data_IF_202048663451
#
_entry.id   IF_202048663451
#
_cell.length_a   1.000
_cell.length_b   1.000
_cell.length_c   1.000
_cell.angle_alpha   90.00
_cell.angle_beta   90.00
_cell.angle_gamma   90.00
#
_symmetry.space_group_name_H-M   'P 1'
#
loop_
_entity.id
_entity.type
_entity.pdbx_description
1 polymer ?
#
# COMPACT_ATOMS: atom_id res chain seq x y z
N UNK A 1 10.08 -6.54 -72.77
CA UNK A 1 10.13 -5.15 -71.48
C UNK A 1 10.06 -6.46 -70.21
N UNK A 2 11.09 -6.52 -69.59
CA UNK A 2 11.09 -6.72 -68.23
C UNK A 2 10.78 -5.80 -66.89
N UNK A 3 9.92 -5.94 -66.47
CA UNK A 3 8.54 -4.97 -65.40
C UNK A 3 9.60 -5.75 -63.97
N UNK A 4 10.50 -4.78 -64.00
CA UNK A 4 11.50 -4.38 -62.50
C UNK A 4 9.95 -4.37 -61.56
N UNK A 5 9.71 -4.84 -60.58
CA UNK A 5 8.85 -4.65 -59.79
C UNK A 5 9.51 -3.77 -58.96
N UNK A 6 9.22 -2.73 -58.40
CA UNK A 6 9.85 -1.57 -57.10
C UNK A 6 9.48 -2.98 -55.65
N UNK A 7 10.58 -3.14 -55.27
CA UNK A 7 10.74 -4.19 -53.77
C UNK A 7 10.65 -3.44 -52.45
N UNK A 8 10.77 -2.26 -52.60
CA UNK A 8 10.86 -0.88 -51.69
C UNK A 8 9.92 -0.96 -50.91
N UNK A 9 8.63 -0.81 -51.54
CA UNK A 9 7.67 -0.73 -50.67
C UNK A 9 6.98 -2.05 -49.47
N UNK A 10 7.33 -3.16 -50.73
CA UNK A 10 6.92 -4.59 -50.16
C UNK A 10 7.56 -5.07 -48.85
N UNK A 11 9.07 -4.08 -48.30
CA UNK A 11 9.82 -4.13 -47.10
C UNK A 11 9.06 -4.00 -46.21
N UNK A 12 8.51 -2.45 -46.48
CA UNK A 12 8.31 -1.31 -45.25
C UNK A 12 7.02 -2.18 -44.87
N UNK A 13 6.03 -3.10 -45.92
CA UNK A 13 4.88 -3.19 -45.71
C UNK A 13 4.56 -5.07 -45.23
N UNK A 14 6.01 -5.35 -45.68
CA UNK A 14 6.50 -6.78 -44.75
C UNK A 14 6.62 -6.67 -43.16
N UNK A 15 6.82 -5.88 -43.07
CA UNK A 15 8.18 -5.50 -41.96
C UNK A 15 6.75 -4.94 -41.03
N UNK A 16 5.78 -4.10 -41.25
CA UNK A 16 4.08 -3.91 -40.42
C UNK A 16 3.15 -5.35 -40.21
N UNK A 17 3.96 -6.49 -40.99
CA UNK A 17 2.66 -7.72 -40.82
C UNK A 17 3.17 -8.96 -40.00
N UNK A 18 4.12 -8.73 -39.24
CA UNK A 18 4.72 -9.77 -38.49
C UNK A 18 5.05 -9.39 -36.81
N UNK A 19 4.40 -8.59 -36.33
CA UNK A 19 4.20 -8.09 -34.83
C UNK A 19 3.53 -9.32 -34.29
N UNK A 20 4.20 -9.87 -32.81
CA UNK A 20 3.38 -10.70 -32.51
C UNK A 20 2.23 -9.83 -31.45
N UNK A 21 1.08 -10.37 -31.06
CA UNK A 21 -0.21 -10.12 -30.29
C UNK A 21 0.35 -9.01 -29.26
N UNK A 22 1.54 -9.77 -28.48
CA UNK A 22 2.08 -8.77 -27.31
C UNK A 22 2.72 -7.91 -27.38
N UNK A 23 3.77 -7.43 -28.46
CA UNK A 23 4.28 -6.41 -29.86
C UNK A 23 3.25 -5.05 -30.07
N UNK A 24 2.24 -5.73 -30.54
CA UNK A 24 0.91 -4.83 -31.05
C UNK A 24 0.31 -4.65 -29.96
N UNK A 25 0.32 -4.93 -28.57
CA UNK A 25 -0.08 -4.65 -27.01
C UNK A 25 0.82 -3.38 -26.88
N UNK A 26 2.11 -4.12 -26.78
CA UNK A 26 3.31 -3.03 -26.58
C UNK A 26 2.94 -1.62 -27.18
N UNK A 27 2.94 -1.75 -28.39
CA UNK A 27 2.89 -0.55 -29.26
C UNK A 27 1.63 0.26 -29.05
N UNK A 28 0.68 -0.10 -28.76
CA UNK A 28 -0.64 0.23 -27.76
C UNK A 28 -0.68 1.20 -26.93
N UNK A 29 0.29 0.49 -25.82
CA UNK A 29 0.53 1.44 -23.98
C UNK A 29 1.21 2.11 -23.96
N UNK A 30 2.12 2.10 -25.30
CA UNK A 30 3.44 3.18 -25.61
C UNK A 30 2.64 4.55 -26.09
N UNK A 31 1.56 4.27 -27.29
CA UNK A 31 0.57 5.14 -27.44
C UNK A 31 -0.40 5.94 -26.17
N UNK A 32 -1.02 4.98 -25.82
CA UNK A 32 -1.51 5.61 -24.70
C UNK A 32 -1.01 5.96 -23.46
N UNK A 33 0.03 5.87 -23.07
CA UNK A 33 0.96 6.74 -21.92
C UNK A 33 1.62 7.96 -22.88
N UNK A 34 2.19 7.84 -24.10
CA UNK A 34 2.19 9.45 -24.67
C UNK A 34 1.22 10.18 -24.83
N UNK A 35 -0.24 9.90 -25.18
CA UNK A 35 -1.26 10.35 -24.38
C UNK A 35 -1.56 11.18 -23.52
N UNK A 36 -1.69 10.10 -22.54
CA UNK A 36 -1.61 10.74 -21.05
C UNK A 36 -0.18 10.92 -20.38
N UNK A 37 1.03 11.46 -20.89
CA UNK A 37 2.23 11.76 -20.59
C UNK A 37 1.75 12.76 -19.10
N UNK A 38 1.44 13.94 -20.03
CA UNK A 38 1.19 15.16 -19.12
C UNK A 38 0.71 15.47 -18.03
N UNK A 39 -0.72 14.74 -17.89
CA UNK A 39 -1.49 13.82 -16.49
C UNK A 39 -0.42 12.84 -15.61
N UNK A 40 0.36 12.31 -16.06
CA UNK A 40 1.64 11.50 -15.70
C UNK A 40 2.14 12.51 -14.76
N UNK A 41 2.96 13.28 -15.69
CA UNK A 41 4.05 14.25 -15.49
C UNK A 41 3.59 15.46 -14.21
N UNK A 42 1.82 15.62 -14.37
CA UNK A 42 1.71 16.57 -12.86
C UNK A 42 1.45 15.74 -11.59
N UNK A 43 1.54 14.21 -12.02
CA UNK A 43 1.59 13.41 -10.39
C UNK A 43 2.59 12.71 -10.05
N UNK A 44 3.78 12.72 -10.79
CA UNK A 44 5.12 12.25 -10.00
C UNK A 44 5.85 13.11 -9.26
N UNK A 45 6.14 12.77 -8.46
CA UNK A 45 6.74 13.28 -7.07
C UNK A 45 8.90 13.46 -7.85
N UNK A 46 8.74 14.47 -7.19
CA UNK A 46 10.72 15.50 -7.20
C UNK A 46 11.53 14.22 -7.64
N UNK A 47 11.16 12.82 -6.72
CA UNK A 47 11.94 12.09 -6.56
C UNK A 47 11.74 10.74 -7.83
N UNK A 48 11.06 11.08 -9.33
CA UNK A 48 10.50 10.56 -9.98
C UNK A 48 10.55 11.00 -11.29
N UNK A 49 11.05 10.45 -12.34
CA UNK A 49 10.30 10.94 -14.00
C UNK A 49 9.65 9.96 -14.39
N UNK A 50 8.67 10.55 -15.21
CA UNK A 50 7.74 9.85 -16.28
C UNK A 50 8.02 8.88 -17.30
N UNK A 51 8.60 9.37 -17.94
CA UNK A 51 9.86 8.52 -19.04
C UNK A 51 10.18 7.30 -18.18
N UNK A 52 10.61 6.86 -16.86
CA UNK A 52 10.67 6.41 -16.07
C UNK A 52 9.95 5.05 -15.65
N UNK A 53 9.08 5.94 -15.33
CA UNK A 53 7.59 5.15 -14.91
C UNK A 53 7.12 4.49 -16.14
N UNK A 54 6.98 4.94 -17.49
CA UNK A 54 6.61 4.30 -18.70
C UNK A 54 7.27 3.20 -19.05
N UNK A 55 8.68 3.42 -18.86
CA UNK A 55 9.37 2.19 -19.09
C UNK A 55 9.06 1.21 -18.21
N UNK A 56 9.34 1.08 -16.62
CA UNK A 56 8.77 0.13 -15.83
C UNK A 56 7.58 -0.66 -16.35
N UNK A 57 6.79 0.19 -16.53
CA UNK A 57 5.42 -0.68 -17.36
C UNK A 57 5.43 -1.69 -18.01
N UNK A 58 6.17 -0.90 -19.21
CA UNK A 58 6.16 -1.88 -20.33
C UNK A 58 7.14 -2.95 -19.69
N UNK A 59 8.31 -2.77 -18.95
CA UNK A 59 9.05 -4.05 -18.02
C UNK A 59 8.41 -4.71 -17.39
N UNK A 60 6.98 -4.38 -16.65
CA UNK A 60 6.13 -5.39 -16.12
C UNK A 60 5.44 -5.86 -16.91
N UNK A 61 4.79 -5.40 -17.98
CA UNK A 61 4.30 -6.04 -18.89
C UNK A 61 4.88 -7.11 -19.88
N UNK A 62 5.94 -7.36 -20.18
CA UNK A 62 6.65 -8.02 -20.26
C UNK A 62 7.08 -9.28 -19.51
N UNK A 63 6.93 -8.68 -18.41
CA UNK A 63 7.67 -10.17 -17.28
C UNK A 63 6.34 -10.58 -16.88
N UNK A 64 4.94 -10.12 -16.93
CA UNK A 64 3.91 -10.84 -16.91
C UNK A 64 2.98 -10.44 -18.28
N UNK A 65 3.12 -11.74 -19.03
CA UNK A 65 2.19 -11.84 -20.29
C UNK A 65 0.72 -11.43 -19.88
N UNK A 66 0.04 -11.89 -18.77
CA UNK A 66 -1.40 -11.46 -18.56
C UNK A 66 -1.50 -10.04 -18.95
N UNK A 67 -1.00 -9.54 -18.38
CA UNK A 67 -1.40 -8.00 -18.66
C UNK A 67 -1.62 -7.54 -19.71
N UNK A 68 -0.98 -8.00 -21.20
CA UNK A 68 -1.41 -7.79 -22.68
C UNK A 68 -2.75 -7.90 -22.40
N UNK A 69 -3.71 -8.76 -21.79
CA UNK A 69 -5.07 -9.62 -21.99
C UNK A 69 -5.77 -8.06 -21.41
N UNK A 70 -5.57 -7.65 -20.46
CA UNK A 70 -5.78 -6.77 -20.12
C UNK A 70 -6.41 -5.19 -20.62
N UNK A 71 -7.30 -4.66 -20.72
CA UNK A 71 -7.88 -3.25 -21.14
C UNK A 71 -6.57 -2.28 -21.09
N UNK A 72 -6.09 -1.58 -21.91
CA UNK A 72 -5.24 -0.61 -21.96
C UNK A 72 -5.30 0.26 -20.80
N UNK A 73 -6.65 0.98 -20.71
CA UNK A 73 -7.44 1.63 -19.81
C UNK A 73 -7.31 1.81 -18.45
N UNK A 74 -7.06 0.53 -18.09
CA UNK A 74 -6.54 0.43 -16.56
C UNK A 74 -5.41 -0.06 -16.46
N UNK A 75 -4.78 -0.59 -17.35
CA UNK A 75 -3.18 -0.19 -17.41
C UNK A 75 -2.71 1.36 -17.25
N UNK A 76 -2.71 1.99 -17.84
CA UNK A 76 -3.14 3.66 -17.61
C UNK A 76 -3.35 4.40 -16.21
N UNK A 77 -4.70 3.88 -15.54
CA UNK A 77 -5.05 4.19 -14.47
C UNK A 77 -3.99 3.51 -13.25
N UNK A 78 -3.98 2.35 -13.56
CA UNK A 78 -2.78 1.70 -12.82
C UNK A 78 -1.24 2.58 -12.88
N UNK A 79 -1.02 3.02 -13.86
CA UNK A 79 0.64 3.63 -13.84
C UNK A 79 -0.22 5.24 -13.12
N UNK A 80 -1.19 5.95 -13.77
CA UNK A 80 -1.77 7.20 -12.52
C UNK A 80 -1.38 6.93 -11.15
N UNK A 81 -2.15 5.64 -10.17
CA UNK A 81 -1.75 5.63 -9.30
C UNK A 81 -0.48 5.70 -8.73
N UNK A 82 0.58 4.94 -9.35
CA UNK A 82 2.46 4.65 -9.37
C UNK A 82 2.63 5.97 -9.14
N UNK A 83 2.33 6.65 -10.10
CA UNK A 83 2.51 8.28 -10.24
C UNK A 83 2.19 9.23 -9.07
N UNK A 84 0.88 9.07 -8.59
CA UNK A 84 -0.10 9.58 -7.49
C UNK A 84 1.11 9.39 -5.90
N UNK A 85 1.25 7.68 -5.69
CA UNK A 85 1.52 7.81 -4.30
C UNK A 85 3.45 7.85 -4.71
N UNK A 86 4.40 7.93 -5.66
CA UNK A 86 5.93 8.07 -6.21
C UNK A 86 6.25 6.38 -5.59
N UNK A 87 5.35 5.17 -5.92
CA UNK A 87 5.91 3.91 -5.99
C UNK A 87 6.05 3.44 -7.75
N UNK A 88 7.72 2.78 -7.65
CA UNK A 88 7.20 2.31 -8.84
C UNK A 88 7.10 0.59 -8.61
N UNK A 89 6.27 0.19 -9.76
CA UNK A 89 6.10 -1.44 -9.86
C UNK A 89 7.18 -2.05 -10.35
N UNK A 90 7.50 -2.80 -9.18
CA UNK A 90 9.00 -3.54 -9.14
C UNK A 90 9.33 -5.08 -8.39
N UNK A 91 9.97 -5.31 -8.50
CA UNK A 91 10.84 -6.64 -8.03
C UNK A 91 11.01 -6.54 -6.73
N UNK A 92 11.32 -5.24 -6.08
CA UNK A 92 11.54 -4.99 -4.64
C UNK A 92 10.61 -4.88 -3.81
N UNK A 93 9.03 -5.09 -4.60
CA UNK A 93 8.33 -5.18 -3.67
C UNK A 93 7.81 -4.04 -3.19
N UNK A 94 7.69 -2.74 -3.79
CA UNK A 94 7.01 -1.26 -3.39
C UNK A 94 5.61 -1.13 -4.09
N UNK A 95 5.28 -2.04 -5.54
CA UNK A 95 3.98 -2.12 -6.05
C UNK A 95 4.01 -2.97 -7.06
N UNK A 96 2.77 -3.12 -7.52
CA UNK A 96 2.56 -4.84 -8.40
C UNK A 96 1.70 -4.13 -9.57
N UNK A 97 1.91 -4.19 -10.51
CA UNK A 97 0.30 -4.59 -11.77
C UNK A 97 0.09 -6.05 -11.40
N UNK A 98 -1.33 -6.30 -11.25
CA UNK A 98 -1.77 -7.77 -11.11
C UNK A 98 -3.09 -7.91 -12.45
N UNK A 99 -2.62 -8.25 -13.25
CA UNK A 99 -4.19 -8.91 -13.84
C UNK A 99 -5.49 -9.58 -13.12
N UNK A 100 -6.54 -9.18 -12.95
CA UNK A 100 -7.86 -9.65 -12.46
C UNK A 100 -8.30 -9.44 -13.80
N UNK A 101 -9.43 -10.37 -13.36
CA UNK A 101 -10.49 -10.99 -14.38
C UNK A 101 -11.77 -10.19 -14.00
N UNK A 102 -12.62 -9.28 -14.01
CA UNK A 102 -13.36 -8.40 -13.44
C UNK A 102 -15.08 -9.64 -13.84
N UNK A 103 -15.16 -10.55 -13.19
CA UNK A 103 -16.71 -10.98 -13.26
C UNK A 103 -17.60 -9.96 -13.78
N UNK A 104 -18.13 -9.32 -13.59
CA UNK A 104 -19.12 -8.39 -13.92
C UNK A 104 -18.87 -7.88 -15.62
N UNK A 105 -18.06 -7.71 -16.10
CA UNK A 105 -17.68 -6.87 -17.01
C UNK A 105 -17.05 -7.83 -18.36
N UNK A 106 -16.66 -9.48 -17.65
CA UNK A 106 -15.94 -10.24 -18.38
C UNK A 106 -14.40 -10.06 -19.39
N UNK A 107 -14.01 -8.86 -18.85
CA UNK A 107 -12.98 -8.17 -19.06
C UNK A 107 -12.00 -8.67 -18.01
N UNK A 108 -10.45 -8.54 -18.62
CA UNK A 108 -8.99 -8.30 -18.13
C UNK A 108 -8.69 -7.00 -17.80
N UNK A 109 -8.57 -6.87 -16.61
CA UNK A 109 -8.21 -5.50 -15.92
C UNK A 109 -7.15 -5.57 -14.99
N UNK A 110 -6.19 -4.38 -15.44
CA UNK A 110 -5.00 -4.25 -15.01
C UNK A 110 -5.08 -3.53 -13.06
N UNK A 111 -4.97 -3.95 -11.96
CA UNK A 111 -4.76 -3.46 -11.07
C UNK A 111 -3.94 -3.07 -10.23
N UNK A 112 -3.25 -2.06 -9.69
CA UNK A 112 -2.04 -1.29 -8.88
C UNK A 112 -2.65 -1.94 -7.63
N UNK A 113 -1.47 -2.51 -7.32
CA UNK A 113 -1.54 -3.11 -5.77
C UNK A 113 -0.32 -3.10 -5.23
N UNK A 114 -0.68 -1.86 -3.80
CA UNK A 114 1.02 -1.69 -3.21
C UNK A 114 1.61 -3.01 -2.29
N UNK A 115 2.75 -2.98 -2.58
CA UNK A 115 3.22 -4.38 -1.51
C UNK A 115 3.59 -3.45 0.12
N UNK A 116 3.88 -4.72 0.70
CA UNK A 116 4.25 -4.15 1.90
C UNK A 116 5.36 -3.19 2.24
N UNK A 117 6.33 -3.44 1.33
CA UNK A 117 7.25 -2.31 1.15
C UNK A 117 6.99 -1.05 0.87
N UNK A 118 6.39 -1.24 0.28
CA UNK A 118 5.52 0.41 -0.28
C UNK A 118 4.81 0.90 0.74
N UNK A 119 3.81 0.20 1.30
CA UNK A 119 3.59 0.95 2.37
C UNK A 119 4.33 1.24 3.76
N UNK A 120 5.45 0.31 4.53
CA UNK A 120 6.80 1.09 4.61
C UNK A 120 7.26 2.66 4.33
N UNK A 121 7.43 2.09 2.74
CA UNK A 121 8.44 3.73 2.21
C UNK A 121 7.22 4.94 2.77
N UNK A 122 5.75 4.21 2.23
CA UNK A 122 4.63 5.71 1.94
C UNK A 122 4.70 6.14 3.87
N UNK A 123 4.89 5.12 4.56
CA UNK A 123 4.64 5.70 6.40
C UNK A 123 5.61 6.18 6.89
N UNK A 124 7.02 6.22 6.21
CA UNK A 124 8.55 6.59 6.57
C UNK A 124 8.13 8.07 6.33
N UNK A 125 7.86 8.28 4.82
CA UNK A 125 7.76 9.66 4.22
C UNK A 125 6.69 10.67 5.26
N UNK A 126 6.06 9.69 6.06
CA UNK A 126 5.06 10.96 6.83
C UNK A 126 6.09 11.59 7.78
N UNK A 127 7.14 11.20 8.52
CA UNK A 127 7.83 12.18 8.59
C UNK A 127 7.89 11.55 10.31
N UNK A 128 6.36 10.95 10.64
CA UNK A 128 6.45 10.88 12.58
C UNK A 128 6.63 9.74 12.69
N UNK A 129 7.09 8.85 12.28
CA UNK A 129 7.63 7.37 12.25
C UNK A 129 8.89 7.14 12.24
N UNK A 130 9.60 7.28 13.16
CA UNK A 130 11.45 7.01 13.49
C UNK A 130 11.97 5.65 12.77
N UNK A 131 10.64 4.52 13.45
CA UNK A 131 11.12 2.84 13.09
C UNK A 131 9.88 2.57 12.50
N UNK A 132 10.13 1.33 11.25
CA UNK A 132 8.66 0.61 11.06
C UNK A 132 9.06 -0.52 10.88
N UNK A 133 9.17 -1.93 11.48
CA UNK A 133 9.23 -2.98 10.95
C UNK A 133 7.87 -3.91 10.46
N UNK A 134 8.29 -4.99 9.61
CA UNK A 134 7.35 -6.07 9.35
C UNK A 134 8.03 -7.63 9.26
N UNK A 135 7.67 -8.56 9.65
CA UNK A 135 8.58 -9.31 9.97
C UNK A 135 7.30 -10.57 10.51
N UNK A 136 8.57 -12.30 9.63
CA UNK A 136 7.77 -13.33 9.90
C UNK A 136 8.72 -13.88 11.09
N UNK A 137 7.43 -14.69 11.70
CA UNK A 137 8.16 -15.51 13.22
C UNK A 137 8.03 -16.42 12.73
N UNK A 138 9.32 -17.35 12.81
CA UNK A 138 9.26 -18.62 12.87
C UNK A 138 9.10 -19.83 13.90
N UNK A 139 8.75 -21.05 13.90
CA UNK A 139 8.52 -21.86 14.81
C UNK A 139 9.32 -22.06 15.48
N UNK A 140 10.74 -22.00 15.74
CA UNK A 140 11.94 -22.20 16.43
C UNK A 140 12.48 -20.73 16.58
N UNK A 141 11.98 -19.51 16.51
CA UNK A 141 12.16 -17.93 16.99
C UNK A 141 11.97 -17.88 18.08
N UNK A 142 12.37 -17.25 19.19
CA UNK A 142 12.03 -16.79 20.39
C UNK A 142 10.99 -15.26 19.74
N UNK A 143 9.63 -15.62 20.24
CA UNK A 143 8.90 -14.73 20.56
C UNK A 143 7.56 -14.52 21.45
N UNK A 144 8.47 -13.83 22.14
CA UNK A 144 7.35 -13.22 23.20
C UNK A 144 6.89 -11.74 23.28
N UNK A 145 6.01 -11.45 23.44
CA UNK A 145 4.98 -9.79 23.79
C UNK A 145 4.18 -9.70 24.88
N UNK A 146 4.16 -8.91 25.48
CA UNK A 146 2.97 -8.41 26.12
C UNK A 146 1.73 -7.24 25.62
N UNK A 147 1.06 -7.49 26.03
CA UNK A 147 -0.60 -6.51 25.26
C UNK A 147 -0.76 -5.66 26.11
N UNK A 148 -1.40 -4.46 26.36
CA UNK A 148 -1.78 -3.80 27.45
C UNK A 148 -1.05 -2.51 27.36
N UNK A 149 -1.13 -1.08 28.93
CA UNK A 149 -0.78 -0.45 28.94
C UNK A 149 0.87 -0.25 28.62
N UNK A 150 1.60 -1.37 28.86
CA UNK A 150 3.08 -1.46 28.79
C UNK A 150 3.36 -2.30 27.46
N UNK A 151 2.92 -1.75 26.28
CA UNK A 151 3.14 -2.67 25.05
C UNK A 151 4.93 -3.15 25.12
N UNK A 152 5.22 -4.42 25.35
CA UNK A 152 6.60 -4.74 25.24
C UNK A 152 6.47 -6.41 23.90
N UNK A 153 7.64 -6.40 23.04
CA UNK A 153 7.54 -7.71 21.95
C UNK A 153 9.17 -7.72 21.69
N UNK A 154 9.27 -8.87 22.25
CA UNK A 154 11.10 -9.34 22.04
C UNK A 154 10.85 -10.24 20.61
N UNK A 155 11.52 -9.88 19.45
CA UNK A 155 11.85 -11.06 18.87
C UNK A 155 13.58 -11.28 18.08
N UNK A 156 13.51 -13.13 18.65
CA UNK A 156 14.92 -13.28 18.85
C UNK A 156 14.86 -14.12 17.63
N UNK A 157 15.40 -14.41 16.50
CA UNK A 157 15.57 -15.50 15.18
C UNK A 157 16.57 -16.61 15.77
N UNK A 158 15.70 -17.55 15.23
CA UNK A 158 16.40 -19.52 15.39
C UNK A 158 18.31 -18.88 15.20
N UNK A 159 18.74 -18.42 14.24
CA UNK A 159 20.22 -18.05 14.15
C UNK A 159 21.24 -17.22 15.44
N UNK A 160 20.31 -16.52 16.27
CA UNK A 160 20.64 -15.85 17.02
C UNK A 160 20.71 -16.69 18.53
N UNK A 161 19.98 -18.12 18.44
CA UNK A 161 19.78 -18.81 20.26
C UNK A 161 21.18 -19.62 20.59
N UNK A 162 22.26 -19.52 19.28
CA UNK A 162 22.86 -20.39 20.26
C UNK A 162 23.93 -19.02 20.94
N UNK A 163 23.98 -18.15 20.64
CA UNK A 163 24.92 -16.73 20.94
C UNK A 163 23.87 -16.51 22.57
N UNK A 164 22.76 -16.76 22.81
CA UNK A 164 22.04 -16.78 24.20
C UNK A 164 22.32 -18.04 25.36
N UNK A 165 22.92 -18.80 24.31
CA UNK A 165 23.72 -20.20 25.23
C UNK A 165 23.99 -19.59 26.32
N UNK A 166 25.18 -19.06 26.15
CA UNK A 166 26.07 -18.05 27.20
C UNK A 166 25.37 -16.86 27.79
N UNK A 167 24.63 -16.21 27.74
CA UNK A 167 23.67 -15.35 28.11
C UNK A 167 22.98 -16.10 29.44
N UNK A 168 23.36 -15.61 30.52
CA UNK A 168 22.43 -15.92 31.99
C UNK A 168 22.38 -14.26 32.21
N UNK A 169 20.73 -13.88 31.67
CA UNK A 169 20.41 -12.54 32.70
C UNK A 169 20.81 -12.55 33.95
N UNK A 170 21.40 -11.55 34.44
CA UNK A 170 21.97 -11.39 35.80
C UNK A 170 20.86 -11.16 36.96
N UNK A 171 19.65 -10.48 36.39
CA UNK A 171 18.46 -10.12 37.43
C UNK A 171 17.30 -10.49 36.35
N UNK A 172 16.09 -11.07 37.03
CA UNK A 172 14.69 -10.75 36.16
C UNK A 172 14.27 -9.68 36.83
N UNK A 173 14.34 -8.84 35.89
CA UNK A 173 13.67 -7.28 36.85
C UNK A 173 12.09 -7.13 35.64
N UNK A 174 11.70 -7.93 35.13
CA UNK A 174 10.47 -7.73 34.38
C UNK A 174 9.71 -9.31 33.95
N UNK A 175 8.34 -9.56 33.79
CA UNK A 175 7.46 -10.30 33.30
C UNK A 175 8.26 -10.77 31.87
N UNK A 176 8.16 -9.94 31.59
CA UNK A 176 8.78 -10.21 30.02
C UNK A 176 10.42 -11.00 29.96
N UNK A 177 11.08 -10.55 30.76
CA UNK A 177 12.73 -11.32 30.77
C UNK A 177 12.23 -12.83 31.22
N UNK A 178 11.31 -12.85 32.21
CA UNK A 178 10.61 -14.29 32.62
C UNK A 178 9.99 -15.13 31.82
N UNK A 179 9.49 -14.50 30.61
CA UNK A 179 8.99 -14.95 29.80
C UNK A 179 10.07 -15.12 28.33
N UNK A 180 11.08 -14.64 28.38
CA UNK A 180 12.03 -14.85 27.57
C UNK A 180 12.95 -15.88 27.99
N UNK A 181 13.38 -16.26 29.06
CA UNK A 181 13.69 -16.85 29.66
C UNK A 181 12.83 -18.49 29.62
N UNK A 182 12.24 -18.37 30.02
CA UNK A 182 10.88 -19.18 29.48
C UNK A 182 10.96 -20.36 28.56
N UNK A 183 11.36 -19.37 27.51
CA UNK A 183 11.17 -19.42 25.81
C UNK A 183 12.49 -19.48 25.20
N UNK A 184 13.28 -19.88 26.31
CA UNK A 184 15.30 -20.20 25.85
C UNK A 184 15.09 -21.34 26.08
N UNK A 185 14.74 -21.98 27.30
CA UNK A 185 14.60 -22.80 27.66
C UNK A 185 13.86 -24.31 27.52
N UNK A 186 12.38 -23.69 26.80
CA UNK A 186 11.17 -24.35 25.76
C UNK A 186 12.33 -24.94 24.61
N UNK A 187 13.11 -23.92 23.99
CA UNK A 187 13.61 -24.28 22.66
C UNK A 187 14.77 -25.38 22.68
N UNK A 188 15.07 -24.99 24.11
CA UNK A 188 16.78 -25.70 24.44
C UNK A 188 16.11 -26.98 24.23
N UNK A 189 15.39 -27.31 24.93
CA UNK A 189 14.71 -28.75 25.29
C UNK A 189 14.50 -29.70 23.58
N UNK A 190 13.80 -28.46 23.00
CA UNK A 190 12.97 -28.98 21.83
C UNK A 190 14.42 -29.76 20.70
N UNK A 191 15.56 -28.77 20.86
CA UNK A 191 16.76 -29.04 20.36
C UNK A 191 17.00 -28.44 18.80
N UNK A 192 16.27 -27.82 18.15
CA UNK A 192 15.83 -27.83 16.82
C UNK A 192 16.81 -27.51 16.00
N UNK A 193 16.84 -28.44 14.70
CA UNK A 193 18.18 -28.05 14.08
C UNK A 193 18.03 -27.06 13.12
N UNK A 194 16.49 -26.13 12.56
CA UNK A 194 16.52 -25.30 11.84
C UNK A 194 15.30 -24.72 12.19
N UNK A 195 15.16 -23.04 11.71
CA UNK A 195 14.35 -21.96 11.86
C UNK A 195 12.92 -22.97 11.97
N UNK A 196 12.32 -23.88 11.09
CA UNK A 196 11.38 -24.42 11.12
C UNK A 196 10.07 -23.63 10.12
N UNK A 197 8.94 -23.38 10.32
CA UNK A 197 8.29 -22.46 9.32
C UNK A 197 7.75 -21.26 9.81
N UNK A 198 6.54 -20.77 9.04
CA UNK A 198 6.13 -19.79 9.49
C UNK A 198 5.19 -20.03 10.31
N UNK A 199 5.03 -19.34 11.06
CA UNK A 199 3.86 -19.63 12.44
C UNK A 199 3.16 -18.48 12.61
N UNK A 200 3.42 -17.09 12.61
CA UNK A 200 3.46 -15.70 12.91
C UNK A 200 3.79 -14.68 12.37
N UNK A 201 3.24 -13.51 11.63
CA UNK A 201 3.53 -11.56 10.97
C UNK A 201 3.11 -10.86 11.67
N UNK A 202 4.30 -10.02 12.60
CA UNK A 202 3.92 -8.82 12.81
C UNK A 202 4.14 -7.78 12.10
N UNK A 203 3.91 -6.70 12.29
CA UNK A 203 4.56 -5.00 12.37
C UNK A 203 4.38 -4.15 13.87
N UNK A 204 5.46 -3.94 13.74
CA UNK A 204 5.46 -2.43 14.72
C UNK A 204 6.42 -1.22 14.20
N UNK A 205 6.01 -0.34 15.14
CA UNK A 205 6.25 1.41 14.32
C UNK A 205 7.04 1.69 16.26
N UNK A 206 8.46 2.46 15.77
CA UNK A 206 8.35 3.37 17.20
C UNK A 206 8.45 5.11 16.50
N UNK A 207 7.39 6.09 17.04
CA UNK A 207 7.32 7.29 17.02
C UNK A 207 8.73 8.35 17.34
N UNK A 208 8.90 9.18 17.03
CA UNK A 208 10.08 10.34 17.31
C UNK A 208 10.34 10.64 18.71
N UNK A 209 8.64 10.32 19.42
CA UNK A 209 9.03 10.92 20.86
C UNK A 209 9.13 9.75 21.45
N UNK A 210 9.23 8.43 21.24
CA UNK A 210 9.82 7.06 22.13
C UNK A 210 8.76 6.07 21.85
N UNK A 211 7.56 6.82 21.41
CA UNK A 211 6.65 5.89 21.28
C UNK A 211 6.16 4.26 20.86
N UNK A 212 6.06 3.34 21.11
CA UNK A 212 5.93 1.97 20.48
C UNK A 212 4.93 1.53 20.45
N UNK A 213 4.30 0.55 19.41
CA UNK A 213 3.04 0.03 19.46
C UNK A 213 3.70 -1.20 17.87
N UNK A 214 2.62 -2.24 18.24
CA UNK A 214 2.55 -3.55 17.11
C UNK A 214 1.75 -4.36 17.10
N UNK A 215 1.21 -4.54 16.00
CA UNK A 215 0.28 -5.69 15.70
C UNK A 215 0.80 -6.88 15.30
N UNK A 216 0.30 -7.87 15.79
CA UNK A 216 0.55 -9.72 15.10
C UNK A 216 -0.44 -10.51 14.98
N UNK A 217 -0.25 -10.77 13.95
CA UNK A 217 -1.14 -12.40 13.93
C UNK A 217 -0.82 -13.40 13.64
N UNK A 218 -1.21 -14.81 13.88
CA UNK A 218 -0.54 -15.84 13.72
C UNK A 218 -0.41 -16.70 12.35
N UNK A 219 -0.08 -17.47 11.52
CA UNK A 219 -0.94 -17.74 10.39
C UNK A 219 -1.94 -18.31 9.88
N UNK A 220 -2.37 -18.75 10.77
CA UNK A 220 -3.95 -19.43 10.92
C UNK A 220 -4.81 -17.64 11.23
N UNK A 221 -4.78 -17.14 11.80
CA UNK A 221 -5.55 -16.14 11.39
C UNK A 221 -5.10 -15.07 10.36
N UNK A 222 -4.20 -15.20 9.85
CA UNK A 222 -3.89 -14.38 8.43
C UNK A 222 -4.39 -15.54 7.55
N UNK A 223 -4.77 -16.98 7.60
CA UNK A 223 -5.21 -17.28 6.66
C UNK A 223 -6.67 -17.37 6.43
N UNK A 224 -7.27 -16.95 8.00
CA UNK A 224 -8.65 -16.88 8.16
C UNK A 224 -9.11 -15.12 7.75
N UNK A 225 -8.04 -14.43 7.50
CA UNK A 225 -8.02 -12.68 7.20
C UNK A 225 -8.23 -12.85 5.40
N UNK A 226 -7.94 -13.83 5.05
CA UNK A 226 -7.90 -13.98 3.60
C UNK A 226 -9.29 -14.40 3.03
N UNK A 227 -8.66 -15.83 3.93
CA UNK A 227 -10.38 -16.44 3.51
C UNK A 227 -11.83 -15.83 3.63
N UNK A 228 -11.51 -14.32 4.37
CA UNK A 228 -12.58 -13.26 4.59
C UNK A 228 -13.12 -12.41 3.36
N UNK A 229 -11.35 -11.95 3.70
CA UNK A 229 -11.51 -10.52 2.51
C UNK A 229 -10.69 -11.12 1.08
N UNK A 230 -10.40 -11.54 0.65
CA UNK A 230 -9.32 -12.51 -0.65
C UNK A 230 -10.91 -12.07 -1.66
N UNK A 231 -11.16 -11.83 -2.52
CA UNK A 231 -12.09 -11.55 -3.96
C UNK A 231 -11.12 -13.26 -4.75
N UNK A 232 -10.28 -13.50 -4.24
CA UNK A 232 -9.32 -14.30 -5.42
C UNK A 232 -9.41 -15.31 -4.79
N UNK A 233 -10.65 -16.10 -5.38
CA UNK A 233 -11.10 -17.81 -4.51
C UNK A 233 -11.38 -18.62 -6.15
N UNK A 234 -10.88 -19.60 -6.47
CA UNK A 234 -11.71 -20.65 -7.48
C UNK A 234 -12.19 -21.91 -6.72
N UNK A 235 -13.19 -22.00 -6.74
CA UNK A 235 -13.97 -23.21 -5.75
C UNK A 235 -13.70 -23.45 -4.62
N UNK A 236 -13.63 -22.17 -4.04
CA UNK A 236 -13.49 -22.33 -2.08
C UNK A 236 -12.35 -21.88 -1.77
N UNK A 237 -11.15 -22.53 -2.65
CA UNK A 237 -9.61 -22.28 -2.44
C UNK A 237 -8.99 -20.87 -2.75
N UNK A 238 -8.26 -20.63 -1.55
CA UNK A 238 -7.25 -19.09 -1.99
C UNK A 238 -6.90 -19.27 -3.73
N UNK A 239 -6.55 -18.16 -4.41
CA UNK A 239 -5.88 -17.70 -5.50
C UNK A 239 -4.78 -16.54 -5.58
N UNK A 240 -3.86 -16.63 -6.67
CA UNK A 240 -3.35 -15.41 -6.65
C UNK A 240 -2.76 -14.98 -5.54
N UNK A 241 -2.42 -14.05 -5.05
CA UNK A 241 -1.43 -13.57 -4.11
C UNK A 241 -1.06 -14.04 -2.57
N UNK A 242 -2.25 -14.43 -2.39
CA UNK A 242 -2.44 -15.22 -1.23
C UNK A 242 -1.63 -16.73 -1.21
N UNK A 243 -2.45 -16.68 -2.50
CA UNK A 243 -1.69 -18.50 -2.58
C UNK A 243 -0.05 -18.38 -3.31
N UNK A 244 0.23 -18.00 -3.89
CA UNK A 244 1.61 -17.39 -4.28
C UNK A 244 2.76 -16.54 -3.60
N UNK A 245 2.11 -16.08 -2.68
CA UNK A 245 3.23 -14.76 -2.10
C UNK A 245 2.23 -14.99 -0.79
N UNK A 246 1.93 -16.03 -0.25
CA UNK A 246 0.92 -15.65 1.50
C UNK A 246 2.21 -14.41 2.33
N UNK A 247 3.16 -14.74 2.71
CA UNK A 247 4.07 -14.28 3.75
C UNK A 247 4.18 -12.50 3.97
N UNK A 248 4.11 -12.08 2.54
CA UNK A 248 3.91 -10.75 1.82
C UNK A 248 2.78 -10.46 2.19
N UNK A 249 1.90 -11.00 2.18
CA UNK A 249 -0.01 -10.57 1.79
C UNK A 249 0.10 -10.47 3.54
N UNK A 250 0.45 -11.88 4.29
CA UNK A 250 0.30 -11.07 6.24
C UNK A 250 0.56 -10.65 6.10
N UNK A 251 1.91 -10.23 6.21
CA UNK A 251 2.69 -8.82 6.63
C UNK A 251 2.48 -7.51 5.51
N UNK A 252 1.70 -7.03 4.41
CA UNK A 252 0.86 -5.91 4.28
C UNK A 252 -0.15 -5.73 5.17
N UNK A 253 -0.73 -7.27 5.78
CA UNK A 253 -2.35 -7.25 6.48
C UNK A 253 -1.99 -6.52 7.68
N UNK A 254 -0.65 -7.09 8.53
CA UNK A 254 -0.18 -6.21 9.39
C UNK A 254 -0.05 -4.90 9.68
N UNK A 255 0.47 -4.60 8.92
CA UNK A 255 1.23 -3.00 8.11
C UNK A 255 -0.12 -2.20 8.11
N UNK A 256 -0.98 -2.63 7.00
CA UNK A 256 -2.48 -2.26 7.09
C UNK A 256 -3.24 -2.23 8.40
N UNK A 257 -3.30 -3.11 9.26
CA UNK A 257 -4.08 -3.02 10.63
C UNK A 257 -3.42 -2.01 11.61
N UNK A 258 -2.08 -2.19 11.65
CA UNK A 258 -1.45 -1.10 12.48
C UNK A 258 -1.49 0.12 11.73
N UNK A 259 -1.21 0.71 10.65
CA UNK A 259 -1.42 2.04 10.38
C UNK A 259 -3.21 2.67 11.05
N UNK A 260 -3.94 1.91 11.40
CA UNK A 260 -5.28 2.41 11.89
C UNK A 260 -5.61 3.48 12.83
N UNK A 261 -4.03 3.11 13.59
CA UNK A 261 -3.72 3.53 15.08
C UNK A 261 -2.66 4.47 15.17
N UNK A 262 -1.90 4.74 13.97
CA UNK A 262 -1.18 5.24 13.74
C UNK A 262 -1.26 6.70 13.86
N UNK A 263 -0.71 7.62 14.46
CA UNK A 263 -0.78 8.98 14.01
C UNK A 263 -0.24 9.67 12.73
N UNK A 264 -0.77 9.32 11.72
CA UNK A 264 -0.28 9.34 10.25
C UNK A 264 -1.42 10.38 9.86
N UNK A 265 -0.66 11.07 8.94
CA UNK A 265 -1.56 12.16 8.21
C UNK A 265 -2.95 11.42 7.67
N UNK A 266 -4.02 11.84 7.35
CA UNK A 266 -5.55 10.73 6.72
C UNK A 266 -5.03 10.73 5.36
N UNK A 267 -4.72 11.70 4.53
CA UNK A 267 -3.83 11.77 2.96
C UNK A 267 -3.37 9.82 3.35
N UNK A 268 -2.70 9.89 3.95
CA UNK A 268 -1.85 8.81 3.97
C UNK A 268 -2.93 7.47 4.24
N UNK A 269 -3.29 7.85 5.20
CA UNK A 269 -4.16 6.60 5.39
C UNK A 269 -4.88 6.09 4.14
N UNK A 270 -5.64 7.31 3.87
CA UNK A 270 -6.25 7.18 2.68
C UNK A 270 -5.87 5.93 1.20
N UNK A 271 -4.30 6.94 1.18
CA UNK A 271 -3.93 6.50 -0.07
C UNK A 271 -3.35 4.30 0.57
N UNK A 272 -3.40 4.61 1.99
CA UNK A 272 -2.72 3.21 2.11
C UNK A 272 -4.24 2.03 2.22
N UNK A 273 -5.61 2.55 1.94
CA UNK A 273 -6.53 1.75 1.72
C UNK A 273 -7.37 1.92 0.08
N UNK A 274 -6.77 2.73 -0.09
CA UNK A 274 -6.91 2.72 -2.41
C UNK A 274 -6.27 1.82 -2.85
N UNK A 275 -5.85 0.99 -2.06
CA UNK A 275 -5.02 -0.72 -2.73
C UNK A 275 -6.20 -1.46 -3.82
N UNK A 276 -6.01 -1.65 -4.77
CA UNK A 276 -6.98 -3.03 -5.25
C UNK A 276 -7.97 -1.95 -6.31
N UNK A 277 -8.20 -0.80 -6.38
CA UNK A 277 -9.18 0.09 -6.92
C UNK A 277 -8.93 0.46 -8.66
N UNK A 278 -9.60 -0.51 -9.33
CA UNK A 278 -9.09 0.12 -10.71
C UNK A 278 -9.88 1.26 -11.12
N UNK A 279 -8.55 2.12 -11.08
CA UNK A 279 -8.93 3.53 -11.86
C UNK A 279 -9.28 3.56 -13.20
N UNK A 280 -10.84 3.86 -13.91
CA UNK A 280 -10.81 4.34 -14.56
C UNK A 280 -10.88 5.35 -15.41
N UNK A 281 -9.61 5.60 -16.43
CA UNK A 281 -9.45 7.00 -17.22
C UNK A 281 -10.29 7.43 -18.51
N UNK A 282 -11.78 8.40 -17.79
CA UNK A 282 -12.47 9.09 -19.11
C UNK A 282 -11.43 10.27 -19.68
N UNK A 283 -11.92 9.77 -21.06
CA UNK A 283 -11.22 11.00 -21.69
C UNK A 283 -12.76 11.73 -22.44
N UNK A 284 -12.18 12.96 -21.35
CA UNK A 284 -13.32 14.78 -21.97
C UNK A 284 -12.22 15.63 -22.91
N UNK A 285 -12.77 16.39 -23.39
CA UNK A 285 -12.37 17.37 -23.85
C UNK A 285 -10.76 18.09 -23.56
N UNK A 286 -11.31 18.51 -22.67
CA UNK A 286 -10.38 19.15 -21.12
C UNK A 286 -9.99 18.91 -20.35
N UNK A 287 -9.31 17.56 -20.50
CA UNK A 287 -8.49 16.55 -19.42
C UNK A 287 -9.02 15.46 -18.87
N UNK A 288 -8.37 14.83 -18.29
CA UNK A 288 -8.51 13.50 -17.89
C UNK A 288 -9.60 13.71 -16.19
N UNK A 289 -10.72 13.39 -16.25
CA UNK A 289 -10.97 13.15 -14.99
C UNK A 289 -10.94 11.60 -14.71
N UNK A 290 -10.45 11.06 -13.62
CA UNK A 290 -10.26 10.21 -12.89
C UNK A 290 -11.36 10.11 -12.23
N UNK A 291 -12.24 8.89 -11.92
CA UNK A 291 -13.28 8.86 -10.81
C UNK A 291 -12.61 8.46 -9.47
N UNK A 292 -11.31 8.69 -9.33
CA UNK A 292 -10.79 8.29 -7.97
C UNK A 292 -9.43 9.45 -8.06
N UNK A 293 -9.11 10.22 -8.65
CA UNK A 293 -8.07 11.01 -8.16
C UNK A 293 -8.94 12.37 -7.66
N UNK A 294 -9.15 12.60 -6.13
CA UNK A 294 -9.41 13.51 -4.88
C UNK A 294 -9.60 14.63 -5.77
N UNK A 295 -10.96 14.88 -6.09
CA UNK A 295 -11.52 16.11 -5.85
C UNK A 295 -11.91 16.77 -4.82
N UNK A 296 -10.69 17.51 -4.13
CA UNK A 296 -10.57 18.22 -2.92
C UNK A 296 -10.88 19.59 -3.55
N UNK A 297 -12.36 19.92 -4.18
CA UNK A 297 -12.66 21.65 -4.19
C UNK A 297 -12.88 22.07 -3.02
N UNK A 298 -11.63 22.88 -2.59
CA UNK A 298 -11.73 23.63 -1.24
C UNK A 298 -12.61 25.31 -1.74
N UNK A 299 -14.06 24.95 -1.42
CA UNK A 299 -14.46 26.17 -0.98
C UNK A 299 -13.38 26.54 0.21
N UNK A 300 -12.79 27.72 -0.14
CA UNK A 300 -12.24 28.63 0.33
C UNK A 300 -13.65 29.45 1.71
N UNK A 301 -14.20 28.74 2.71
CA UNK A 301 -14.83 30.17 3.57
C UNK A 301 -14.33 31.47 3.28
N UNK A 302 -14.73 32.46 2.36
CA UNK A 302 -13.97 33.44 2.95
C UNK A 302 -14.13 34.15 4.53
N UNK A 303 -13.13 34.92 4.64
CA UNK A 303 -12.87 35.82 5.81
C UNK A 303 -13.81 36.95 5.58
N UNK A 304 -15.31 36.68 5.60
CA UNK A 304 -16.40 38.13 5.83
C UNK A 304 -16.24 38.51 7.32
N UNK A 305 -15.15 39.94 7.28
CA UNK A 305 -14.73 40.90 8.56
C UNK A 305 -16.17 41.08 9.27
N UNK A 306 -15.74 41.33 10.87
CA UNK A 306 -16.70 42.21 11.83
C UNK A 306 -16.78 43.55 10.40
N UNK A 307 -17.90 44.12 10.75
CA UNK A 307 -18.27 45.29 10.77
C UNK A 307 -18.95 45.84 12.08
N UNK A 308 -18.51 46.93 13.32
CA UNK A 308 -18.95 47.39 14.18
C UNK A 308 -20.03 48.27 13.56
N UNK A 309 -21.43 48.54 13.68
CA UNK A 309 -22.04 49.50 14.40
C UNK A 309 -23.11 49.43 15.26
N UNK A 310 -22.93 50.73 16.06
CA UNK A 310 -24.02 51.56 16.67
C UNK A 310 -25.44 50.70 17.44
N UNK A 311 -25.69 51.33 18.62
CA UNK A 311 -27.30 51.20 19.02
C UNK A 311 -26.70 51.58 20.86
N UNK A 312 -26.48 53.13 20.56
CA UNK A 312 -26.56 54.20 21.79
C UNK A 312 -28.45 54.85 21.57
N UNK A 313 -28.70 54.37 22.63
CA UNK A 313 -30.13 55.16 23.24
C UNK A 313 -30.67 54.99 24.51
N UNK A 314 -30.48 56.60 24.94
CA UNK A 314 -30.98 57.18 26.27
C UNK A 314 -31.87 56.28 27.08
N UNK A 315 -31.07 57.47 28.46
CA UNK A 315 -32.05 56.80 29.92
C UNK A 315 -33.55 57.38 29.50
N UNK A 316 -33.90 56.98 30.63
CA UNK A 316 -35.64 57.36 30.72
C UNK A 316 -35.25 56.97 32.83
N UNK A 317 -34.85 57.89 33.74
CA UNK A 317 -35.54 56.99 34.79
C UNK A 317 -37.04 57.48 35.52
N UNK A 318 -37.61 56.62 35.89
CA UNK A 318 -39.40 56.45 36.53
C UNK A 318 -39.66 55.18 35.84
N UNK A 319 -39.77 54.44 36.47
CA UNK A 319 -40.61 53.28 36.95
C UNK A 319 -40.35 52.05 38.31
N UNK A 320 -41.31 52.65 39.15
CA UNK A 320 -41.35 51.93 40.56
C UNK A 320 -42.58 50.86 40.90
N UNK A 321 -42.52 49.82 40.94
CA UNK A 321 -43.06 48.79 41.94
C UNK A 321 -42.34 47.19 41.64
N UNK A 322 -42.32 47.31 42.91
CA UNK A 322 -42.99 46.41 43.78
C UNK A 322 -41.99 44.86 43.73
N UNK A 323 -41.79 44.17 44.51
CA UNK A 323 -42.11 43.79 45.65
C UNK A 323 -42.15 42.32 45.83
N UNK A 324 -42.15 41.07 46.90
CA UNK A 324 -42.62 39.98 47.14
C UNK A 324 -41.65 38.60 46.52
N UNK A 325 -41.02 38.42 47.75
CA UNK A 325 -40.38 37.10 47.91
C UNK A 325 -41.39 36.04 47.26
N UNK A 326 -39.93 34.41 46.81
CA UNK A 326 -39.80 33.79 47.85
C UNK A 326 -38.26 32.78 47.76
#
# INVERSE_FOLDING_TARGET
MTKTVDQSDLKGQLAKRTMTKAENFNQVIKNELAVNFQAIKSLVPKHMTPERLARITLTAISRTPKLAECTPETIVGAVMNCATLGLEPNLIGHAYLVPFRNNKTNQMECQFQIGYKGQIDLIRRTGEVSKINAETVYENDIFVYVKGEDRRMVHITFDMLPLLEKYIPKEVDSYLDAMVLQAINDIRERNPQSQGKPVRYYSSYHLKDGSFDFTTMTKEQALEHANRFSKSKYNGQLTGPWKDHFDSMALKTCIKEMSKFMPISIEVQEKLTTDESVVKVRQNTSGIESDNVFDVEYKVMGDDGEPDDEGTTAIDPNDTSGDVTK
#
